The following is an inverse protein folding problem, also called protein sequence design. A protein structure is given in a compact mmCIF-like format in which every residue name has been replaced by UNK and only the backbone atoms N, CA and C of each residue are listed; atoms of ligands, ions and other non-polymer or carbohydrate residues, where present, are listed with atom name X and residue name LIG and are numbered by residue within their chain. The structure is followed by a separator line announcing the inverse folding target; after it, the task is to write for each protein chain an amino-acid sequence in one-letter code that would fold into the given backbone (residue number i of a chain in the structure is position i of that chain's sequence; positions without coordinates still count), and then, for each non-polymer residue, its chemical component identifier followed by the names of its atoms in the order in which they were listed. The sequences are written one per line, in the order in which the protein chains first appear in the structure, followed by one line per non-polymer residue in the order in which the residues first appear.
data_IF_449068938308
#
_entry.id   IF_449068938308
#
_cell.length_a   1.000
_cell.length_b   1.000
_cell.length_c   1.000
_cell.angle_alpha   90.00
_cell.angle_beta   90.00
_cell.angle_gamma   90.00
#
_symmetry.space_group_name_H-M   'P 1'
#
loop_
_entity.id
_entity.type
_entity.pdbx_description
1 polymer ?
#
# COMPACT_ATOMS: atom_id res chain seq x y z
N UNK A 1 30.29 -9.02 -5.62
CA UNK A 1 28.76 -9.66 -6.28
C UNK A 1 28.79 -8.97 -7.97
N UNK A 2 29.26 -9.64 -8.74
CA UNK A 2 29.33 -9.80 -10.67
C UNK A 2 27.74 -9.67 -11.42
N UNK A 3 27.59 -8.59 -11.60
CA UNK A 3 25.90 -8.97 -12.55
C UNK A 3 26.17 -9.88 -13.69
N UNK A 4 25.28 -10.73 -13.84
CA UNK A 4 25.39 -11.74 -15.15
C UNK A 4 24.90 -10.64 -16.42
N UNK A 5 23.16 -10.66 -15.77
CA UNK A 5 22.63 -10.22 -16.26
C UNK A 5 21.84 -9.03 -16.25
N UNK A 6 22.01 -7.87 -16.98
CA UNK A 6 21.12 -6.77 -16.27
C UNK A 6 20.12 -6.46 -16.38
N UNK A 7 19.37 -7.33 -17.11
CA UNK A 7 17.96 -7.51 -17.58
C UNK A 7 17.35 -8.79 -18.26
N UNK A 8 17.25 -9.48 -17.24
CA UNK A 8 16.60 -11.26 -17.44
C UNK A 8 15.10 -10.79 -17.67
N UNK A 9 14.46 -10.29 -17.20
CA UNK A 9 12.89 -10.36 -17.00
C UNK A 9 12.56 -8.87 -17.19
N UNK A 10 11.39 -8.63 -18.12
CA UNK A 10 10.14 -7.58 -17.43
C UNK A 10 9.04 -7.82 -16.86
N UNK A 11 8.57 -7.67 -15.42
CA UNK A 11 7.73 -7.91 -14.69
C UNK A 11 6.45 -6.79 -15.00
N UNK A 12 5.86 -6.94 -14.84
CA UNK A 12 4.22 -6.02 -14.73
C UNK A 12 3.98 -6.07 -13.55
N UNK A 13 3.24 -4.66 -13.05
CA UNK A 13 2.86 -4.13 -11.68
C UNK A 13 2.44 -5.35 -11.32
N UNK A 14 1.33 -6.15 -11.84
CA UNK A 14 0.08 -6.94 -11.73
C UNK A 14 1.23 -8.41 -10.54
N UNK A 15 2.09 -8.64 -11.28
CA UNK A 15 3.18 -9.53 -10.94
C UNK A 15 4.17 -9.60 -9.76
N UNK A 16 4.38 -7.75 -10.13
CA UNK A 16 4.73 -7.36 -8.92
C UNK A 16 4.54 -7.45 -7.51
N UNK A 17 3.14 -6.69 -7.53
CA UNK A 17 2.19 -6.86 -6.52
C UNK A 17 1.66 -7.93 -5.73
N UNK A 18 1.21 -9.25 -6.98
CA UNK A 18 1.40 -10.38 -6.38
C UNK A 18 2.40 -11.26 -5.14
N UNK A 19 3.35 -11.06 -6.33
CA UNK A 19 4.81 -11.90 -5.66
C UNK A 19 5.02 -10.66 -3.97
N UNK A 20 4.46 -9.59 -4.30
CA UNK A 20 5.05 -8.75 -2.67
C UNK A 20 3.81 -9.22 -1.50
N UNK A 21 2.53 -9.60 -2.16
CA UNK A 21 1.55 -9.74 -1.00
C UNK A 21 1.41 -11.09 -0.81
N UNK A 22 2.11 -11.66 -1.74
CA UNK A 22 2.79 -13.73 -1.17
C UNK A 22 3.30 -13.43 -0.07
N UNK A 23 4.64 -12.76 -0.12
CA UNK A 23 5.70 -12.65 0.71
C UNK A 23 5.43 -12.09 2.15
N UNK A 24 4.33 -10.86 2.09
CA UNK A 24 3.40 -10.41 3.12
C UNK A 24 2.59 -11.10 3.91
N UNK A 25 2.29 -12.12 3.28
CA UNK A 25 1.42 -13.43 3.89
C UNK A 25 2.07 -14.35 4.57
N UNK A 26 2.92 -14.45 3.86
CA UNK A 26 4.44 -15.86 4.31
C UNK A 26 4.75 -15.19 5.75
N UNK A 27 5.06 -14.13 5.72
CA UNK A 27 6.14 -13.65 6.95
C UNK A 27 4.98 -13.30 8.26
N UNK A 28 3.80 -12.83 7.67
CA UNK A 28 2.76 -12.77 8.65
C UNK A 28 2.15 -14.32 9.27
N UNK A 29 2.12 -15.19 8.76
CA UNK A 29 1.73 -16.60 8.70
C UNK A 29 3.20 -16.97 10.19
N UNK A 30 4.58 -17.17 9.37
CA UNK A 30 5.83 -17.29 9.98
C UNK A 30 5.44 -16.60 11.66
N UNK A 31 5.78 -15.00 11.57
CA UNK A 31 5.34 -14.36 13.07
C UNK A 31 4.22 -15.20 14.01
N UNK A 32 2.89 -15.39 13.12
CA UNK A 32 1.92 -15.67 14.01
C UNK A 32 2.52 -17.22 15.15
N UNK A 33 2.91 -17.92 13.62
CA UNK A 33 3.51 -19.02 14.40
C UNK A 33 4.43 -19.22 15.43
N UNK A 34 4.94 -18.39 15.20
CA UNK A 34 6.79 -18.00 15.99
C UNK A 34 6.27 -17.10 17.31
N UNK A 35 5.45 -16.70 17.33
CA UNK A 35 4.56 -16.27 18.51
C UNK A 35 3.75 -16.83 19.26
N UNK A 36 3.12 -17.99 18.74
CA UNK A 36 2.05 -19.16 19.18
C UNK A 36 3.06 -19.91 19.64
N UNK A 37 4.41 -20.29 18.88
CA UNK A 37 5.19 -21.66 20.11
C UNK A 37 5.83 -20.40 20.90
N UNK A 38 6.06 -19.40 20.82
CA UNK A 38 6.62 -19.01 22.21
C UNK A 38 6.17 -18.35 23.87
N UNK A 39 4.19 -17.90 23.04
CA UNK A 39 3.22 -18.72 24.06
C UNK A 39 3.25 -19.55 24.98
N UNK A 40 3.15 -20.53 24.16
CA UNK A 40 3.08 -22.28 24.39
C UNK A 40 4.38 -22.97 25.37
N UNK A 41 5.46 -22.18 24.74
CA UNK A 41 7.01 -22.53 25.16
C UNK A 41 7.13 -21.88 27.10
N UNK A 42 6.38 -20.73 26.93
CA UNK A 42 6.07 -19.68 28.06
C UNK A 42 5.62 -20.60 28.88
N UNK A 43 3.81 -20.65 28.52
CA UNK A 43 3.53 -21.80 29.15
C UNK A 43 3.53 -22.94 29.71
N UNK A 44 4.73 -23.31 29.30
CA UNK A 44 4.70 -24.97 29.79
C UNK A 44 6.45 -24.80 30.33
N UNK A 45 6.54 -23.11 30.85
CA UNK A 45 7.65 -23.16 32.14
C UNK A 45 9.10 -23.40 31.63
N UNK A 46 9.47 -23.36 30.39
CA UNK A 46 10.84 -24.23 30.14
C UNK A 46 11.89 -22.64 29.49
N UNK A 47 12.41 -22.56 30.54
CA UNK A 47 13.23 -21.31 30.75
C UNK A 47 14.27 -21.23 29.50
N UNK A 48 14.85 -23.08 28.75
CA UNK A 48 15.83 -23.22 27.79
C UNK A 48 15.91 -22.65 26.82
N UNK A 49 15.24 -21.58 25.99
CA UNK A 49 14.87 -21.39 24.82
C UNK A 49 15.57 -19.73 24.81
N UNK A 50 15.82 -18.98 25.46
CA UNK A 50 17.02 -17.96 25.55
C UNK A 50 18.06 -17.48 25.21
N UNK A 51 18.19 -19.10 24.18
CA UNK A 51 19.91 -19.18 23.76
C UNK A 51 19.77 -18.81 22.21
N UNK A 52 18.26 -19.28 21.75
CA UNK A 52 18.23 -19.26 20.32
C UNK A 52 18.09 -17.64 19.69
N UNK A 53 19.02 -16.70 18.84
CA UNK A 53 18.43 -15.63 18.32
C UNK A 53 17.43 -15.59 17.57
N UNK A 54 16.27 -15.06 17.72
CA UNK A 54 15.32 -14.89 16.36
C UNK A 54 15.96 -15.17 14.87
N UNK A 55 16.10 -15.94 14.23
CA UNK A 55 16.73 -16.37 13.26
C UNK A 55 16.19 -15.95 12.02
N UNK A 56 14.97 -15.21 11.71
CA UNK A 56 14.04 -15.03 10.76
C UNK A 56 13.67 -13.03 10.70
N UNK A 57 14.71 -12.79 11.42
CA UNK A 57 14.67 -11.36 11.27
C UNK A 57 14.78 -10.45 9.68
N UNK A 58 13.59 -10.49 8.97
CA UNK A 58 13.50 -9.95 7.90
C UNK A 58 14.43 -8.49 8.12
N UNK A 59 15.33 -8.07 6.99
CA UNK A 59 15.97 -6.44 6.97
C UNK A 59 14.56 -5.85 7.32
N UNK A 60 15.10 -4.67 7.79
CA UNK A 60 13.76 -3.66 7.95
C UNK A 60 13.90 -2.74 7.04
N UNK A 61 15.11 -2.66 5.76
CA UNK A 61 14.85 -2.17 4.88
C UNK A 61 14.36 -2.95 3.80
N UNK A 62 14.52 -4.14 4.11
CA UNK A 62 13.33 -5.18 2.70
C UNK A 62 12.13 -4.52 3.09
N UNK A 63 11.54 -4.82 4.70
CA UNK A 63 10.28 -4.67 4.71
C UNK A 63 9.35 -3.57 5.00
N UNK A 64 10.36 -2.05 4.50
CA UNK A 64 9.65 -1.03 4.25
C UNK A 64 9.37 -0.64 2.59
N UNK A 65 10.72 -1.18 1.79
CA UNK A 65 10.51 -1.51 0.55
C UNK A 65 9.13 -2.10 0.61
N UNK A 66 8.86 -3.36 1.03
CA UNK A 66 7.82 -4.13 0.69
C UNK A 66 6.51 -3.35 0.86
N UNK A 67 6.40 -2.48 2.47
CA UNK A 67 5.22 -2.04 2.48
C UNK A 67 5.10 -0.68 1.47
N UNK A 68 6.04 -0.15 1.50
CA UNK A 68 5.79 0.96 0.43
C UNK A 68 5.37 0.64 -0.86
N UNK A 69 5.76 -0.69 -1.34
CA UNK A 69 5.71 -1.11 -2.88
C UNK A 69 4.19 -1.79 -3.26
N UNK A 70 3.78 -2.32 -1.90
CA UNK A 70 2.35 -1.85 -1.67
C UNK A 70 1.61 -1.37 -1.60
N UNK A 71 1.63 -0.32 -0.95
CA UNK A 71 0.98 0.53 -0.98
C UNK A 71 0.67 1.82 -2.15
N UNK A 72 2.22 1.90 -3.10
CA UNK A 72 1.82 2.22 -4.32
C UNK A 72 1.06 1.69 -5.01
N UNK A 73 1.62 0.36 -5.24
CA UNK A 73 0.90 -0.43 -6.22
C UNK A 73 -0.68 -0.52 -6.08
N UNK A 74 -0.96 -1.01 -4.93
CA UNK A 74 -2.53 -0.99 -4.69
C UNK A 74 -2.92 0.35 -3.93
N UNK A 75 -2.84 1.71 -4.54
CA UNK A 75 -2.82 2.66 -4.61
C UNK A 75 -4.80 2.76 -5.18
N UNK A 76 -5.61 3.49 -5.15
CA UNK A 76 -6.88 3.90 -5.90
C UNK A 76 -6.67 4.47 -7.25
N UNK A 77 -5.29 5.36 -7.26
CA UNK A 77 -5.32 5.84 -8.60
C UNK A 77 -4.59 4.88 -9.69
N UNK A 78 -3.88 4.30 -9.04
CA UNK A 78 -3.22 3.04 -10.11
C UNK A 78 -4.34 1.71 -10.83
N UNK A 79 -4.38 1.32 -11.83
CA UNK A 79 -4.96 0.77 -12.13
C UNK A 79 -5.13 -0.91 -11.78
N UNK A 80 -3.99 -1.00 -11.02
CA UNK A 80 -3.36 -2.92 -11.03
C UNK A 80 -4.45 -3.83 -9.90
N UNK A 81 -5.14 -2.63 -9.35
CA UNK A 81 -6.12 -3.55 -8.74
C UNK A 81 -7.63 -3.82 -9.39
N UNK A 82 -7.77 -3.47 -10.50
CA UNK A 82 -8.58 -3.72 -11.46
C UNK A 82 -8.65 -5.04 -12.10
N UNK A 83 -7.32 -5.03 -12.44
CA UNK A 83 -6.24 -6.32 -13.72
C UNK A 83 -6.67 -7.58 -12.27
N UNK A 84 -7.15 -8.77 -13.48
CA UNK A 84 -6.77 -9.99 -13.10
C UNK A 84 -5.40 -10.63 -13.81
N UNK A 85 -5.19 -12.13 -13.01
CA UNK A 85 -4.34 -12.38 -13.35
C UNK A 85 -5.21 -13.37 -15.04
N UNK A 86 -6.11 -13.74 -15.34
CA UNK A 86 -6.93 -14.41 -16.52
C UNK A 86 -7.22 -12.85 -17.37
N UNK A 87 -7.38 -11.94 -17.22
CA UNK A 87 -7.98 -10.79 -18.22
C UNK A 87 -6.41 -9.92 -18.43
N UNK A 88 -5.45 -10.49 -17.61
CA UNK A 88 -4.44 -9.71 -18.60
C UNK A 88 -3.39 -10.55 -19.56
N UNK A 89 -4.04 -12.14 -18.94
CA UNK A 89 -3.51 -12.69 -20.24
C UNK A 89 -4.05 -13.07 -21.19
N UNK A 90 -5.59 -12.87 -21.37
CA UNK A 90 -6.08 -12.22 -22.25
C UNK A 90 -5.84 -11.31 -23.02
N UNK A 91 -5.53 -10.24 -22.14
CA UNK A 91 -5.30 -8.77 -23.13
C UNK A 91 -3.54 -9.03 -23.58
N UNK A 92 -2.63 -9.95 -23.09
CA UNK A 92 -1.55 -10.02 -23.99
C UNK A 92 -1.86 -10.98 -25.13
N UNK A 93 -2.39 -11.74 -24.94
CA UNK A 93 -2.88 -12.51 -26.33
C UNK A 93 -3.34 -11.89 -27.64
N UNK A 94 -4.21 -10.53 -27.27
CA UNK A 94 -4.92 -9.81 -27.83
C UNK A 94 -4.57 -8.45 -28.57
N UNK A 95 -3.17 -8.32 -27.70
CA UNK A 95 -2.53 -7.14 -28.02
C UNK A 95 -1.45 -7.67 -29.01
N UNK A 96 -1.05 -8.92 -28.99
CA UNK A 96 -0.12 -9.74 -29.66
C UNK A 96 -0.38 -9.42 -31.26
N UNK A 97 -1.71 -9.05 -31.45
CA UNK A 97 -2.70 -8.77 -32.84
C UNK A 97 -1.75 -7.29 -33.63
N UNK A 98 -1.31 -6.85 -32.18
CA UNK A 98 -1.39 -5.32 -33.12
C UNK A 98 0.68 -5.60 -33.02
N UNK A 99 0.98 -4.43 -33.55
CA UNK A 99 2.28 -4.20 -33.67
C UNK A 99 2.99 -3.32 -32.53
N UNK A 100 3.13 -3.84 -31.35
CA UNK A 100 3.14 -3.45 -30.30
C UNK A 100 4.36 -3.34 -30.01
N UNK A 101 5.51 -2.87 -29.50
CA UNK A 101 6.72 -3.23 -28.92
C UNK A 101 7.14 -3.91 -27.52
N UNK A 102 7.44 -4.80 -27.04
CA UNK A 102 7.51 -5.49 -26.09
C UNK A 102 7.40 -4.53 -24.69
N UNK A 103 8.09 -3.57 -24.84
CA UNK A 103 7.50 -2.59 -23.62
C UNK A 103 6.37 -1.62 -24.02
N UNK A 104 6.06 -1.17 -25.03
CA UNK A 104 4.45 -0.74 -25.41
C UNK A 104 3.70 -1.44 -24.64
N UNK A 105 3.86 -2.92 -25.29
CA UNK A 105 2.23 -4.22 -24.59
C UNK A 105 2.36 -3.93 -22.98
N UNK A 106 3.68 -3.92 -22.23
CA UNK A 106 4.32 -3.74 -21.01
C UNK A 106 3.65 -2.53 -20.27
N UNK A 107 3.57 -1.56 -20.85
CA UNK A 107 2.94 0.26 -20.08
C UNK A 107 1.77 0.08 -20.75
N UNK A 108 1.09 -0.74 -21.45
CA UNK A 108 -0.40 -0.69 -21.71
C UNK A 108 -1.04 -1.70 -20.72
N UNK A 109 -0.39 -3.07 -20.47
CA UNK A 109 -0.71 -3.44 -19.15
C UNK A 109 -0.69 -3.01 -17.28
N UNK A 110 0.41 -2.02 -17.78
CA UNK A 110 0.78 -1.18 -16.19
C UNK A 110 -0.63 -0.34 -15.97
N UNK A 111 -0.79 0.65 -17.31
CA UNK A 111 -1.31 1.81 -16.99
C UNK A 111 -2.61 1.83 -17.13
N UNK A 112 -3.44 0.53 -18.02
CA UNK A 112 -4.47 0.76 -18.86
C UNK A 112 -5.40 1.31 -19.51
N UNK A 113 -4.44 2.08 -20.53
CA UNK A 113 -5.47 3.50 -20.93
C UNK A 113 -6.72 2.94 -21.78
N UNK A 114 -7.60 3.80 -20.92
CA UNK A 114 -9.13 3.82 -21.26
C UNK A 114 -9.77 4.89 -22.69
N UNK A 115 -9.09 5.94 -22.40
CA UNK A 115 -9.49 7.01 -23.38
C UNK A 115 -7.67 7.06 -24.37
N UNK A 116 -7.92 7.79 -25.69
CA UNK A 116 -6.83 7.53 -26.83
C UNK A 116 -6.18 9.28 -25.99
N UNK A 117 -6.34 9.83 -25.65
CA UNK A 117 -5.09 10.66 -25.05
C UNK A 117 -4.08 9.93 -24.08
N UNK A 118 -4.09 8.77 -23.32
CA UNK A 118 -3.64 7.94 -22.72
C UNK A 118 -2.40 7.25 -23.18
N UNK A 119 -3.35 6.81 -24.56
CA UNK A 119 -2.23 5.81 -25.83
C UNK A 119 -1.31 6.41 -26.52
N UNK A 120 -1.76 7.86 -26.62
CA UNK A 120 -0.75 9.00 -27.37
C UNK A 120 0.55 9.01 -26.19
N UNK A 121 0.71 8.54 -24.59
CA UNK A 121 2.17 8.64 -24.09
C UNK A 121 2.72 7.49 -23.96
N UNK A 122 2.15 6.34 -24.33
CA UNK A 122 2.53 5.08 -24.40
C UNK A 122 3.43 5.24 -26.02
N UNK A 123 2.81 5.34 -27.14
CA UNK A 123 3.07 4.97 -28.28
C UNK A 123 3.25 6.08 -28.98
N UNK A 124 4.27 6.17 -29.68
CA UNK A 124 5.19 6.92 -30.53
C UNK A 124 4.52 7.10 -31.64
N UNK A 125 3.97 7.94 -32.75
CA UNK A 125 3.45 8.33 -34.11
C UNK A 125 2.17 7.12 -34.16
N UNK A 126 1.48 7.27 -33.24
CA UNK A 126 0.23 6.72 -33.11
C UNK A 126 -0.56 6.47 -34.39
N UNK A 127 -0.76 7.94 -34.78
CA UNK A 127 -1.63 8.46 -35.71
C UNK A 127 -1.39 7.58 -36.94
N UNK A 128 -0.03 7.59 -37.35
CA UNK A 128 0.69 6.66 -38.69
C UNK A 128 0.34 5.34 -38.41
N UNK A 129 1.22 4.78 -37.71
CA UNK A 129 0.79 3.46 -36.77
C UNK A 129 -0.62 2.46 -36.79
N UNK A 130 -1.14 2.97 -35.83
CA UNK A 130 -2.83 2.34 -35.58
C UNK A 130 -4.00 3.05 -35.66
N UNK A 131 -3.72 4.05 -36.83
CA UNK A 131 -4.98 5.37 -36.90
C UNK A 131 -6.51 4.71 -36.78
N UNK A 132 -6.75 3.17 -38.02
CA UNK A 132 -8.24 2.54 -37.79
C UNK A 132 -8.26 1.92 -36.65
N UNK A 133 -7.19 1.41 -36.03
CA UNK A 133 -7.07 0.31 -34.61
C UNK A 133 -7.09 1.14 -33.71
N UNK A 134 -6.58 1.88 -33.29
CA UNK A 134 -6.73 2.70 -32.18
C UNK A 134 -7.36 2.60 -31.23
N UNK A 135 -9.31 2.79 -31.98
CA UNK A 135 -10.36 2.15 -30.66
C UNK A 135 -10.44 0.44 -30.76
N UNK A 136 -9.74 -0.12 -31.27
CA UNK A 136 -9.96 -1.57 -31.35
C UNK A 136 -8.98 -2.24 -29.88
N UNK A 137 -7.97 -1.37 -30.17
CA UNK A 137 -6.66 -1.50 -28.72
C UNK A 137 -7.76 -1.10 -27.29
N UNK A 138 -8.18 -0.30 -27.47
CA UNK A 138 -8.90 0.53 -26.13
C UNK A 138 -10.02 -0.08 -25.99
N UNK A 139 -10.65 -0.77 -27.15
CA UNK A 139 -11.74 -1.96 -26.52
C UNK A 139 -11.54 -2.86 -25.73
N UNK A 140 -10.04 -3.41 -26.66
CA UNK A 140 -9.43 -4.91 -25.88
C UNK A 140 -9.04 -4.37 -24.40
N UNK A 141 -8.27 -3.39 -24.02
CA UNK A 141 -7.64 -2.85 -22.64
C UNK A 141 -9.28 -2.75 -21.53
N UNK A 142 -10.27 -2.44 -21.91
CA UNK A 142 -11.64 -2.27 -21.59
C UNK A 142 -12.03 -3.48 -21.18
N UNK A 143 -12.25 -4.31 -22.09
CA UNK A 143 -12.52 -5.73 -22.21
C UNK A 143 -11.94 -6.51 -21.54
N UNK A 144 -10.90 -6.32 -21.06
CA UNK A 144 -9.93 -7.12 -19.89
C UNK A 144 -9.96 -6.92 -18.30
N UNK A 145 -10.30 -5.70 -18.47
CA UNK A 145 -10.46 -5.44 -17.05
C UNK A 145 -11.41 -5.64 -16.01
N UNK A 146 -11.68 -6.12 -14.56
CA UNK A 146 -13.00 -6.71 -14.12
C UNK A 146 -14.02 -5.29 -14.33
N UNK A 147 -14.88 -5.26 -13.94
CA UNK A 147 -15.70 -4.40 -14.27
C UNK A 147 -16.30 -3.94 -12.65
N UNK A 148 -15.39 -2.29 -12.37
CA UNK A 148 -15.99 -1.84 -11.34
C UNK A 148 -14.92 -0.67 -10.98
N UNK A 149 -15.79 0.67 -12.38
CA UNK A 149 -15.00 2.01 -12.32
C UNK A 149 -16.11 2.36 -12.43
N UNK A 150 -17.25 3.07 -11.96
CA UNK A 150 -17.96 4.14 -12.40
C UNK A 150 -16.95 5.43 -12.87
N UNK A 151 -16.83 5.98 -13.71
CA UNK A 151 -15.85 7.04 -13.86
C UNK A 151 -16.57 8.96 -12.81
N UNK A 152 -15.42 8.88 -12.26
CA UNK A 152 -16.10 9.86 -11.78
C UNK A 152 -15.55 11.41 -12.61
N UNK A 153 -17.07 11.56 -13.57
CA UNK A 153 -16.73 12.42 -14.17
C UNK A 153 -18.30 13.38 -14.14
N UNK A 154 -18.56 14.00 -13.01
CA UNK A 154 -19.78 14.75 -12.95
C UNK A 154 -18.85 16.40 -13.04
N UNK A 155 -19.07 16.63 -14.79
CA UNK A 155 -18.69 18.00 -15.39
C UNK A 155 -19.38 19.03 -14.39
N UNK A 156 -18.38 19.83 -14.54
CA UNK A 156 -18.84 21.43 -14.14
C UNK A 156 -19.74 22.01 -15.72
N UNK A 157 -20.97 22.27 -14.77
CA UNK A 157 -22.31 23.05 -16.30
C UNK A 157 -22.13 24.24 -15.08
N UNK A 158 -22.09 25.32 -15.80
CA UNK A 158 -22.26 26.86 -15.23
C UNK A 158 -23.98 26.78 -14.56
N UNK A 159 -23.91 27.59 -13.76
CA UNK A 159 -25.38 28.65 -14.12
C UNK A 159 -25.54 29.53 -12.79
N UNK A 160 -25.52 30.87 -12.32
CA UNK A 160 -25.26 31.52 -11.83
C UNK A 160 -25.51 31.98 -10.69
N UNK A 161 -24.92 32.91 -9.77
CA UNK A 161 -25.83 33.23 -8.61
C UNK A 161 -25.79 32.49 -7.12
N UNK A 162 -25.06 33.09 -5.94
CA UNK A 162 -24.42 34.35 -5.37
C UNK A 162 -23.84 34.17 -4.23
N UNK A 163 -23.11 35.47 -4.02
CA UNK A 163 -22.10 35.40 -2.87
C UNK A 163 -22.13 34.86 -1.79
N UNK A 164 -21.46 33.89 -0.96
CA UNK A 164 -20.97 34.56 0.52
C UNK A 164 -19.58 33.71 0.59
N UNK A 165 -18.65 34.57 1.48
CA UNK A 165 -17.68 34.19 2.43
C UNK A 165 -17.04 32.89 2.69
N UNK A 166 -15.56 33.18 2.71
CA UNK A 166 -14.15 32.27 2.90
C UNK A 166 -14.76 32.02 4.33
N UNK A 167 -14.45 30.45 4.45
CA UNK A 167 -14.25 29.63 5.85
C UNK A 167 -14.24 28.11 5.62
N UNK A 168 -13.45 28.10 4.96
CA UNK A 168 -13.09 26.33 4.33
C UNK A 168 -12.32 25.32 6.10
N UNK A 169 -13.11 24.97 7.14
CA UNK A 169 -12.83 24.25 8.02
C UNK A 169 -12.84 23.05 7.69
N UNK A 170 -11.71 22.36 7.42
CA UNK A 170 -10.82 21.49 7.07
C UNK A 170 -10.92 20.38 8.48
N UNK A 171 -12.42 19.49 8.01
CA UNK A 171 -12.80 18.35 8.96
C UNK A 171 -11.96 17.03 8.97
N UNK A 172 -10.83 16.94 9.39
CA UNK A 172 -9.77 15.63 9.47
C UNK A 172 -10.92 14.40 9.80
N UNK A 173 -11.85 13.64 9.51
CA UNK A 173 -12.07 12.79 9.92
C UNK A 173 -10.81 11.27 9.96
N UNK A 174 -10.69 11.48 10.56
CA UNK A 174 -9.98 9.91 11.45
C UNK A 174 -10.35 8.84 11.06
N UNK A 175 -10.52 7.99 10.10
CA UNK A 175 -11.11 6.67 10.11
C UNK A 175 -10.09 5.87 10.24
N UNK A 176 -10.10 6.08 12.23
CA UNK A 176 -9.40 5.00 13.01
C UNK A 176 -10.21 3.60 12.54
N UNK A 177 -9.41 2.34 11.78
CA UNK A 177 -9.57 0.91 12.02
C UNK A 177 -9.52 0.48 13.14
N UNK A 178 -11.04 0.33 13.76
CA UNK A 178 -11.21 0.09 15.24
C UNK A 178 -10.83 -1.65 14.80
N UNK A 179 -9.72 -1.82 15.61
CA UNK A 179 -8.98 -3.16 16.21
C UNK A 179 -10.45 -3.81 17.09
N UNK A 180 -10.90 -4.70 16.53
CA UNK A 180 -12.01 -5.35 17.34
C UNK A 180 -11.15 -6.19 18.24
N UNK A 181 -10.56 -6.12 19.62
CA UNK A 181 -10.13 -6.63 20.64
C UNK A 181 -11.28 -7.66 20.67
N UNK A 182 -11.28 -9.00 20.94
CA UNK A 182 -11.67 -10.16 21.38
C UNK A 182 -11.69 -9.91 22.73
N UNK A 183 -12.53 -10.24 23.79
CA UNK A 183 -12.44 -10.18 24.98
C UNK A 183 -13.08 -11.60 25.60
N UNK A 184 -12.05 -12.26 25.97
CA UNK A 184 -11.70 -14.04 26.23
C UNK A 184 -11.45 -13.41 27.96
N UNK A 185 -12.32 -13.54 28.91
CA UNK A 185 -11.57 -13.75 30.40
C UNK A 185 -11.06 -13.08 31.36
N UNK A 186 -12.28 -12.46 31.75
CA UNK A 186 -12.04 -11.36 32.89
C UNK A 186 -11.21 -11.58 34.26
N UNK A 187 -10.38 -11.36 34.61
CA UNK A 187 -9.55 -11.37 36.00
C UNK A 187 -8.29 -9.97 36.09
N UNK A 188 -9.15 -9.10 36.17
CA UNK A 188 -8.09 -8.08 36.24
C UNK A 188 -6.64 -8.70 37.99
N UNK A 189 -6.11 -8.89 38.05
CA UNK A 189 -5.36 -9.00 39.12
C UNK A 189 -4.27 -7.48 39.43
N UNK A 190 -4.98 -7.08 40.05
CA UNK A 190 -4.85 -5.85 40.77
C UNK A 190 -3.13 -5.83 41.53
N UNK A 191 -2.53 -5.27 40.69
CA UNK A 191 -1.19 -4.88 41.14
C UNK A 191 -0.97 -4.09 42.76
N UNK A 192 -0.82 -4.43 43.58
CA UNK A 192 -0.57 -3.50 44.66
C UNK A 192 0.21 -2.46 44.68
N UNK A 193 1.01 -2.80 43.91
CA UNK A 193 2.33 -1.81 43.82
C UNK A 193 2.50 -0.90 42.53
N UNK A 194 1.47 -0.51 42.26
CA UNK A 194 0.98 0.18 40.53
C UNK A 194 0.87 1.13 41.06
N UNK A 195 2.01 2.36 41.04
CA UNK A 195 1.99 4.10 41.31
C UNK A 195 1.06 4.57 40.45
N UNK A 196 -0.01 5.13 41.25
CA UNK A 196 -0.69 6.14 40.39
C UNK A 196 -0.17 7.34 40.47
N UNK A 197 -0.24 7.81 38.74
CA UNK A 197 0.10 9.00 38.60
C UNK A 197 -0.70 9.79 38.83
N UNK A 198 -1.36 10.68 39.86
CA UNK A 198 -2.47 11.60 40.79
C UNK A 198 -2.15 13.06 39.65
N UNK A 199 -2.64 13.23 38.17
CA UNK A 199 -2.34 14.13 37.40
C UNK A 199 -3.42 16.23 37.71
N UNK A 200 -3.65 15.70 39.35
CA UNK A 200 -4.06 16.87 39.55
C UNK A 200 -3.05 17.98 39.82
N UNK A 201 -2.52 18.62 39.31
CA UNK A 201 -1.54 19.85 39.13
C UNK A 201 -2.02 20.91 39.74
N UNK A 202 -1.07 20.55 41.30
CA UNK A 202 -0.29 21.92 41.73
C UNK A 202 1.20 21.54 41.68
N UNK A 203 1.73 22.59 40.65
CA UNK A 203 2.52 22.76 40.38
C UNK A 203 3.87 23.28 41.68
N UNK A 204 4.83 22.67 42.79
CA UNK A 204 5.14 23.33 43.42
C UNK A 204 6.22 23.65 42.90
N UNK A 205 6.32 25.10 42.67
CA UNK A 205 7.53 25.82 41.72
C UNK A 205 8.84 25.66 42.65
N UNK A 206 9.80 24.92 41.91
CA UNK A 206 11.00 25.23 42.67
C UNK A 206 11.75 26.80 41.97
N UNK A 207 11.53 27.72 43.49
CA UNK A 207 12.17 28.51 42.97
C UNK A 207 13.36 28.88 44.17
N UNK A 208 14.03 29.16 43.52
CA UNK A 208 16.07 29.35 44.18
C UNK A 208 17.18 28.07 43.25
N UNK A 209 18.05 28.72 42.91
CA UNK A 209 18.82 29.86 43.15
C UNK A 209 19.60 30.18 41.78
N UNK A 210 18.96 31.40 41.19
CA UNK A 210 19.78 31.79 40.05
C UNK A 210 21.31 32.66 40.50
N UNK A 211 22.46 32.92 41.79
CA UNK A 211 22.85 33.79 41.67
C UNK A 211 23.86 34.12 40.95
N UNK A 212 23.68 34.71 39.87
CA UNK A 212 24.66 35.76 39.11
C UNK A 212 25.76 36.50 40.27
N UNK A 213 26.88 35.68 40.06
CA UNK A 213 27.95 36.93 40.91
C UNK A 213 28.54 37.83 39.96
N UNK A 214 28.23 38.75 40.02
CA UNK A 214 29.13 40.16 39.24
C UNK A 214 29.95 40.50 40.49
N UNK A 215 30.91 40.27 40.64
CA UNK A 215 32.35 41.56 40.98
C UNK A 215 33.31 41.02 40.09
#
# INVERSE_FOLDING_TARGET
MEVLDKRSALLSNFEVLTLLSELESDHLARTKTALRIKKEEEAAGNLAARIQPPTDDICENLRTIEVEAIQYLSADYQPTTLHTEAGIVQLTKNLAAFDLTKAEKLQVVNLAPTEPVELYVIVEELEDRFGTQMDDILETVRSSLSASAVPLTKGIQGGARESAAFGAEIVYTEDTEMQEYVEEDGTWEYDANEVVFDDTGEGAGVEGDLDIEDN
#
